data_IF_362448286358
#
_entry.id   IF_362448286358
#
_cell.length_a   1.000
_cell.length_b   1.000
_cell.length_c   1.000
_cell.angle_alpha   90.00
_cell.angle_beta   90.00
_cell.angle_gamma   90.00
#
_symmetry.space_group_name_H-M   'P 1'
#
loop_
_entity.id
_entity.type
_entity.pdbx_description
1 polymer ?
#
# COMPACT_ATOMS: atom_id res chain seq x y z
N UNK A 1 19.66 -3.42 7.52
CA UNK A 1 19.44 -2.61 8.47
C UNK A 1 20.28 -1.19 8.05
N UNK A 2 21.31 -1.03 7.68
CA UNK A 2 22.51 -0.20 6.98
C UNK A 2 21.46 1.14 6.27
N UNK A 3 20.78 0.19 5.30
CA UNK A 3 19.90 1.61 4.75
C UNK A 3 18.76 1.79 5.64
N UNK A 4 18.61 0.65 6.68
CA UNK A 4 17.18 1.67 7.50
C UNK A 4 17.64 2.54 8.51
N UNK A 5 18.63 2.62 8.90
CA UNK A 5 19.39 3.68 10.04
C UNK A 5 19.36 5.00 8.80
N UNK A 6 20.20 4.50 7.39
CA UNK A 6 20.67 5.99 6.73
C UNK A 6 19.45 6.97 6.77
N UNK A 7 18.34 5.58 6.12
CA UNK A 7 17.01 6.66 5.84
C UNK A 7 16.18 7.17 7.22
N UNK A 8 16.54 6.62 8.13
CA UNK A 8 15.83 7.12 9.45
C UNK A 8 16.53 8.73 9.73
N UNK A 9 18.11 8.92 9.29
CA UNK A 9 19.34 9.88 9.52
C UNK A 9 18.61 10.84 8.94
N UNK A 10 18.20 10.45 6.93
CA UNK A 10 18.14 11.43 6.28
C UNK A 10 16.56 12.04 5.73
N UNK A 11 15.76 10.87 6.36
CA UNK A 11 14.27 11.52 6.29
C UNK A 11 13.37 11.52 7.35
N UNK A 12 12.28 12.70 7.29
CA UNK A 12 11.37 12.62 8.37
C UNK A 12 10.58 11.29 8.27
N UNK A 13 10.39 10.38 9.61
CA UNK A 13 9.29 9.68 10.20
C UNK A 13 7.95 10.09 9.18
N UNK A 14 7.14 8.82 8.93
CA UNK A 14 6.14 8.66 8.28
C UNK A 14 5.50 8.57 9.39
N UNK A 15 4.33 9.54 9.72
CA UNK A 15 3.87 9.79 11.09
C UNK A 15 2.28 10.26 10.58
N UNK A 16 1.26 9.41 11.15
CA UNK A 16 -0.15 9.74 11.65
C UNK A 16 -0.78 10.00 12.95
N UNK A 17 -1.26 11.41 13.24
CA UNK A 17 -2.35 11.57 14.37
C UNK A 17 -3.36 10.34 14.75
N UNK A 18 -2.73 10.00 15.99
CA UNK A 18 -3.85 8.91 16.50
C UNK A 18 -5.45 8.80 16.66
N UNK A 19 -5.57 10.34 16.42
CA UNK A 19 -7.03 10.67 16.12
C UNK A 19 -7.29 10.12 14.62
N UNK A 20 -6.85 9.87 13.98
CA UNK A 20 -6.66 9.48 12.57
C UNK A 20 -7.73 7.83 12.54
N UNK A 21 -6.96 7.15 13.70
CA UNK A 21 -6.98 5.60 13.69
C UNK A 21 -7.90 4.68 14.95
N UNK A 22 -8.71 3.96 15.35
CA UNK A 22 -8.86 3.00 16.70
C UNK A 22 -7.95 1.91 15.82
N UNK A 23 -7.18 1.38 16.98
CA UNK A 23 -6.62 0.03 17.19
C UNK A 23 -7.45 -1.31 17.43
N UNK A 24 -7.66 -2.11 16.94
CA UNK A 24 -8.86 -3.28 16.90
C UNK A 24 -8.00 -4.39 17.55
N UNK A 25 -7.69 -4.78 18.97
CA UNK A 25 -7.28 -6.84 18.54
C UNK A 25 -7.95 -7.54 18.35
N UNK A 26 -7.95 -8.68 17.51
CA UNK A 26 -9.03 -10.01 17.24
C UNK A 26 -8.21 -11.00 17.73
N UNK A 27 -8.39 -11.58 19.17
CA UNK A 27 -7.92 -12.78 19.44
C UNK A 27 -9.08 -13.28 20.13
N UNK A 28 -8.51 -14.45 21.05
CA UNK A 28 -9.55 -15.20 21.82
C UNK A 28 -9.67 -14.65 23.18
N UNK A 29 -9.11 -13.40 23.33
CA UNK A 29 -10.13 -12.78 24.27
C UNK A 29 -10.62 -11.12 23.94
N UNK A 30 -11.14 -11.07 22.60
CA UNK A 30 -11.68 -10.03 22.01
C UNK A 30 -13.14 -9.94 22.18
N UNK A 31 -14.17 -9.59 22.64
CA UNK A 31 -15.27 -9.37 23.41
C UNK A 31 -16.31 -9.62 22.42
N UNK A 32 -17.29 -9.90 22.51
CA UNK A 32 -18.72 -9.88 21.40
C UNK A 32 -18.89 -8.69 21.07
N UNK A 33 -18.80 -7.81 22.26
CA UNK A 33 -18.91 -6.50 21.77
C UNK A 33 -18.30 -5.62 20.75
N UNK A 34 -16.71 -5.66 20.79
CA UNK A 34 -15.70 -4.90 20.16
C UNK A 34 -16.20 -5.78 18.75
N UNK A 35 -15.90 -7.26 18.82
CA UNK A 35 -16.51 -7.74 17.63
C UNK A 35 -17.37 -7.38 16.37
N UNK A 36 -19.09 -6.68 17.25
CA UNK A 36 -20.10 -5.90 17.05
C UNK A 36 -19.81 -4.79 16.29
N UNK A 37 -18.46 -4.18 17.29
CA UNK A 37 -18.96 -2.88 17.09
C UNK A 37 -17.79 -2.78 15.44
N UNK A 38 -16.97 -3.56 15.44
CA UNK A 38 -15.77 -3.87 14.39
C UNK A 38 -16.76 -4.47 12.57
N UNK A 39 -17.74 -4.97 13.06
CA UNK A 39 -18.74 -5.88 12.10
C UNK A 39 -19.65 -4.81 11.88
N UNK A 40 -19.92 -3.91 12.26
CA UNK A 40 -20.91 -2.99 11.85
C UNK A 40 -20.01 -1.86 11.39
N UNK A 41 -18.84 -1.62 11.69
CA UNK A 41 -17.88 -0.66 11.08
C UNK A 41 -18.05 -1.08 9.60
N UNK A 42 -17.11 -2.38 9.33
CA UNK A 42 -17.16 -3.18 7.97
C UNK A 42 -17.80 -2.66 7.18
N UNK A 43 -19.50 -2.91 7.78
CA UNK A 43 -20.60 -3.21 7.04
C UNK A 43 -20.77 -1.82 5.80
N UNK A 44 -20.34 -0.62 6.36
CA UNK A 44 -19.80 0.59 5.15
C UNK A 44 -18.61 1.05 4.56
N UNK A 45 -17.55 0.02 5.05
CA UNK A 45 -16.62 0.25 4.18
C UNK A 45 -16.38 -0.79 2.94
N UNK A 46 -15.78 0.37 2.20
CA UNK A 46 -15.50 -0.54 0.57
C UNK A 46 -14.49 -0.62 0.35
N UNK A 47 -13.41 -0.21 1.10
CA UNK A 47 -11.91 -0.47 0.49
C UNK A 47 -11.17 -0.42 1.72
N UNK A 48 -9.98 -1.64 1.97
CA UNK A 48 -9.41 -2.02 2.91
C UNK A 48 -7.72 -2.52 2.43
N UNK A 49 -6.79 -2.16 3.55
CA UNK A 49 -5.59 -2.65 3.13
C UNK A 49 -5.20 -3.18 4.34
N UNK A 50 -4.78 -4.75 3.57
CA UNK A 50 -3.94 -5.97 3.79
C UNK A 50 -2.37 -5.65 4.09
N UNK A 51 -1.92 -6.35 4.94
CA UNK A 51 -0.31 -6.51 5.12
C UNK A 51 -0.39 -7.48 6.18
N UNK A 52 0.39 -8.41 6.24
CA UNK A 52 1.27 -9.55 7.04
C UNK A 52 2.28 -9.88 7.75
N UNK A 53 2.46 -10.66 8.76
CA UNK A 53 3.83 -10.68 9.55
C UNK A 53 3.91 -11.79 10.20
N UNK A 54 5.69 -12.61 9.79
CA UNK A 54 5.26 -13.75 10.34
C UNK A 54 6.48 -13.53 11.35
N UNK A 55 6.37 -15.15 11.94
CA UNK A 55 6.81 -14.86 13.54
C UNK A 55 8.45 -15.13 12.72
N UNK A 56 9.70 -14.66 13.86
CA UNK A 56 10.94 -14.66 13.61
C UNK A 56 11.62 -16.13 13.23
N UNK A 57 11.42 -17.14 13.98
CA UNK A 57 11.60 -18.25 14.61
C UNK A 57 11.39 -19.25 13.41
N UNK A 58 9.74 -19.64 12.72
CA UNK A 58 9.67 -20.34 11.36
C UNK A 58 8.98 -19.90 10.83
N UNK A 59 8.37 -18.38 10.25
CA UNK A 59 8.33 -17.92 9.24
C UNK A 59 6.94 -18.36 9.37
N UNK A 60 5.96 -18.66 10.62
CA UNK A 60 4.77 -18.93 10.53
C UNK A 60 3.89 -17.54 10.44
N UNK A 61 2.48 -17.40 9.77
CA UNK A 61 2.04 -16.33 9.63
C UNK A 61 1.52 -16.17 11.17
N UNK A 62 1.48 -15.38 11.70
CA UNK A 62 1.76 -14.74 12.91
C UNK A 62 0.35 -13.33 13.25
N UNK A 63 0.03 -12.02 12.53
CA UNK A 63 -0.40 -11.67 12.24
C UNK A 63 -1.06 -11.27 10.89
N UNK A 64 -1.79 -10.75 11.06
CA UNK A 64 -2.65 -9.57 10.05
C UNK A 64 -2.97 -8.52 10.41
N UNK A 65 -3.01 -7.69 9.46
CA UNK A 65 -3.23 -6.47 9.83
C UNK A 65 -4.26 -6.35 8.68
N UNK A 66 -5.07 -5.18 9.17
CA UNK A 66 -6.39 -4.61 8.03
C UNK A 66 -6.80 -3.66 8.46
N UNK A 67 -6.18 -2.69 7.52
CA UNK A 67 -6.80 -1.00 7.65
C UNK A 67 -7.95 -1.16 6.83
N UNK A 68 -9.34 -0.40 7.68
CA UNK A 68 -10.48 -0.08 7.00
C UNK A 68 -10.28 1.28 6.51
N UNK A 69 -10.62 1.61 5.25
CA UNK A 69 -10.61 2.90 4.50
C UNK A 69 -12.33 3.38 4.26
N UNK A 70 -12.86 3.85 5.93
CA UNK A 70 -14.27 4.36 5.97
C UNK A 70 -14.50 5.80 4.74
N UNK A 71 -15.61 6.23 4.80
CA UNK A 71 -16.08 7.43 4.48
C UNK A 71 -15.62 8.18 5.56
N UNK A 72 -15.98 8.35 6.71
CA UNK A 72 -15.85 8.86 8.00
C UNK A 72 -14.55 8.58 8.75
N UNK A 73 -13.76 9.11 9.24
CA UNK A 73 -12.81 8.87 10.12
C UNK A 73 -13.35 8.76 11.64
N UNK A 74 -12.48 8.05 12.41
CA UNK A 74 -11.94 7.06 12.24
C UNK A 74 -11.55 5.77 11.48
N UNK A 75 -10.18 5.36 11.27
CA UNK A 75 -9.79 4.14 10.06
C UNK A 75 -9.91 3.27 11.52
N UNK A 76 -10.28 1.89 11.61
CA UNK A 76 -10.07 0.91 11.81
C UNK A 76 -8.63 0.35 11.47
N UNK A 77 -7.97 -0.21 12.29
CA UNK A 77 -6.37 -1.14 11.95
C UNK A 77 -6.66 -2.06 13.29
N UNK A 78 -7.18 -3.33 12.28
CA UNK A 78 -7.43 -4.44 13.07
C UNK A 78 -6.17 -5.25 13.05
N UNK A 79 -5.92 -5.78 14.09
CA UNK A 79 -4.44 -6.87 14.38
C UNK A 79 -5.33 -8.43 14.75
N UNK A 80 -5.25 -9.26 13.59
CA UNK A 80 -5.83 -10.69 13.95
C UNK A 80 -4.63 -11.36 14.22
N UNK A 81 -4.36 -11.42 15.40
CA UNK A 81 -3.52 -12.51 15.80
C UNK A 81 -3.82 -13.64 15.62
N UNK A 82 -3.58 -14.71 14.79
CA UNK A 82 -3.85 -15.95 14.42
C UNK A 82 -3.08 -17.49 15.10
N UNK A 83 -2.31 -16.83 15.86
CA UNK A 83 -1.57 -17.90 16.96
C UNK A 83 -2.64 -17.87 18.34
N UNK A 84 -2.94 -16.39 18.66
CA UNK A 84 -3.95 -16.48 19.57
C UNK A 84 -5.81 -16.11 19.79
N UNK A 85 -6.11 -16.62 17.91
CA UNK A 85 -7.31 -17.46 18.44
C UNK A 85 -8.16 -18.03 19.14
N UNK A 86 -9.79 -17.75 18.93
CA UNK A 86 -10.26 -18.57 20.05
C UNK A 86 -10.66 -19.64 19.04
N UNK A 87 -11.09 -20.88 19.98
CA UNK A 87 -11.79 -22.66 19.11
C UNK A 87 -12.88 -22.30 18.42
N UNK A 88 -13.18 -22.86 17.48
CA UNK A 88 -14.01 -22.87 16.33
C UNK A 88 -15.18 -23.05 16.57
N UNK A 89 -15.67 -23.67 18.31
CA UNK A 89 -17.18 -23.10 18.76
C UNK A 89 -17.11 -22.04 18.99
N UNK A 90 -16.84 -21.07 19.14
CA UNK A 90 -16.66 -20.28 19.95
C UNK A 90 -17.72 -19.04 18.88
N UNK A 91 -18.08 -17.87 19.82
CA UNK A 91 -18.99 -17.02 19.24
C UNK A 91 -17.96 -16.24 18.99
N UNK A 92 -17.29 -15.86 19.21
CA UNK A 92 -15.98 -14.96 18.50
C UNK A 92 -15.37 -15.35 17.41
N UNK A 93 -14.88 -16.73 17.03
CA UNK A 93 -14.85 -17.49 16.14
C UNK A 93 -15.76 -17.47 14.77
N UNK A 94 -16.67 -17.42 14.94
CA UNK A 94 -17.96 -17.21 14.15
C UNK A 94 -17.90 -15.88 13.51
N UNK A 95 -17.89 -14.83 14.68
CA UNK A 95 -17.75 -13.41 14.70
C UNK A 95 -16.71 -13.04 13.06
N UNK A 96 -15.53 -13.83 13.48
CA UNK A 96 -14.12 -13.61 12.82
C UNK A 96 -14.49 -14.03 11.39
N UNK A 97 -14.92 -14.72 11.07
CA UNK A 97 -15.94 -15.92 10.02
C UNK A 97 -16.52 -14.64 9.09
N UNK A 98 -17.51 -14.08 10.18
CA UNK A 98 -18.86 -13.21 9.39
C UNK A 98 -18.05 -11.68 9.11
N UNK A 99 -16.44 -11.31 9.96
CA UNK A 99 -16.18 -10.43 9.31
C UNK A 99 -15.19 -10.84 8.05
N UNK A 100 -14.47 -11.64 7.85
CA UNK A 100 -14.13 -11.94 6.78
C UNK A 100 -15.27 -11.98 5.60
N UNK A 101 -16.20 -12.90 5.89
CA UNK A 101 -17.44 -12.49 4.72
C UNK A 101 -17.93 -11.45 4.08
N UNK A 102 -18.07 -10.33 5.25
CA UNK A 102 -18.28 -8.97 4.87
C UNK A 102 -16.61 -8.00 4.32
N UNK A 103 -15.49 -8.71 4.42
CA UNK A 103 -14.47 -7.61 3.75
C UNK A 103 -14.53 -8.03 2.03
N UNK A 104 -14.30 -9.71 1.97
CA UNK A 104 -14.28 -10.45 1.36
C UNK A 104 -15.53 -9.96 -0.15
N UNK A 105 -16.34 -9.35 -0.43
CA UNK A 105 -17.62 -8.92 -1.11
C UNK A 105 -16.81 -8.48 -2.75
N UNK A 106 -17.55 -8.55 -3.61
CA UNK A 106 -17.24 -8.21 -4.60
C UNK A 106 -17.26 -6.53 -5.26
N UNK A 107 -17.84 -6.33 -4.37
CA UNK A 107 -18.21 -4.57 -4.09
C UNK A 107 -16.70 -3.70 -3.69
N UNK A 108 -16.11 -4.43 -3.10
CA UNK A 108 -14.77 -4.14 -1.79
C UNK A 108 -13.33 -4.26 -2.47
N UNK A 109 -12.78 -3.58 -2.44
CA UNK A 109 -11.48 -3.44 -2.66
C UNK A 109 -9.94 -3.26 -1.93
N UNK A 110 -9.71 -4.53 -2.00
CA UNK A 110 -8.61 -5.03 -1.31
C UNK A 110 -6.72 -4.50 -1.66
N UNK A 111 -6.40 -3.66 -1.00
CA UNK A 111 -4.89 -2.81 -1.54
C UNK A 111 -3.74 -3.98 -0.51
N UNK A 112 -2.77 -4.41 -1.39
CA UNK A 112 -2.00 -5.17 -0.57
C UNK A 112 -0.25 -4.80 -1.21
N UNK A 113 0.70 -4.20 -0.43
CA UNK A 113 2.19 -4.22 -1.11
C UNK A 113 2.85 -5.58 -1.40
N UNK A 114 2.36 -5.89 -2.73
CA UNK A 114 2.56 -7.59 -3.41
C UNK A 114 1.68 -8.10 -3.08
N UNK A 115 1.65 -9.76 -3.54
CA UNK A 115 0.19 -10.63 -3.93
C UNK A 115 -0.32 -11.08 -2.54
N UNK A 116 -1.59 -10.47 -2.50
CA UNK A 116 -2.31 -10.66 -1.06
C UNK A 116 -2.59 -12.15 -1.05
N UNK A 117 -3.20 -12.65 -2.35
CA UNK A 117 -3.35 -14.01 -2.26
C UNK A 117 -1.81 -15.34 -1.85
N UNK A 118 -0.63 -14.65 -1.95
CA UNK A 118 0.32 -15.47 -1.52
C UNK A 118 0.48 -14.98 0.10
N UNK A 119 0.56 -13.78 0.58
CA UNK A 119 0.85 -13.75 1.74
C UNK A 119 -0.30 -14.26 2.92
N UNK A 120 -1.83 -14.14 2.45
CA UNK A 120 -2.52 -14.78 3.08
C UNK A 120 -2.84 -16.37 2.35
N UNK A 121 -2.29 -16.89 1.72
CA UNK A 121 -2.14 -18.44 1.67
C UNK A 121 -1.96 -19.36 2.73
N UNK A 122 -0.82 -19.04 4.03
CA UNK A 122 -0.73 -19.29 4.96
C UNK A 122 -1.60 -19.38 5.61
N UNK A 123 -2.88 -18.47 5.61
CA UNK A 123 -3.61 -18.77 6.96
C UNK A 123 -5.09 -19.82 6.00
N UNK A 124 -4.95 -20.10 5.30
CA UNK A 124 -5.95 -21.16 4.71
C UNK A 124 -6.60 -22.04 6.04
N UNK A 125 -5.22 -22.48 6.72
CA UNK A 125 -5.75 -23.94 7.80
C UNK A 125 -6.57 -23.25 8.77
N UNK A 126 -6.95 -21.84 8.79
CA UNK A 126 -7.72 -21.81 9.68
C UNK A 126 -9.16 -21.32 9.77
N UNK A 127 -9.57 -21.52 8.44
CA UNK A 127 -11.19 -21.96 7.42
C UNK A 127 -11.91 -20.33 8.21
N UNK A 128 -11.08 -19.38 8.25
CA UNK A 128 -11.60 -17.80 8.67
C UNK A 128 -12.46 -17.41 7.43
N UNK A 129 -12.17 -17.41 6.14
CA UNK A 129 -12.38 -17.49 4.50
C UNK A 129 -12.53 -18.72 3.56
N UNK A 130 -13.26 -18.50 2.41
CA UNK A 130 -12.73 -19.82 1.41
C UNK A 130 -12.05 -18.91 0.43
N UNK A 131 -11.16 -20.13 -0.93
CA UNK A 131 -10.33 -19.09 -1.99
C UNK A 131 -11.67 -19.77 -3.29
N UNK A 132 -12.10 -19.16 -4.04
CA UNK A 132 -11.43 -17.93 -4.02
C UNK A 132 -12.48 -16.58 -3.34
N UNK A 133 -11.50 -16.03 -3.06
CA UNK A 133 -12.32 -14.60 -2.72
C UNK A 133 -12.81 -13.38 -3.93
N UNK A 134 -13.96 -12.91 -3.39
CA UNK A 134 -14.53 -12.47 -4.89
C UNK A 134 -14.48 -10.61 -4.88
N UNK A 135 -13.13 -9.98 -3.96
CA UNK A 135 -13.15 -8.55 -4.23
C UNK A 135 -11.97 -8.59 -5.02
N UNK A 136 -12.23 -7.12 -5.38
CA UNK A 136 -11.16 -7.11 -6.55
C UNK A 136 -9.76 -6.63 -5.43
N UNK A 137 -8.45 -7.49 -5.73
CA UNK A 137 -7.24 -7.09 -5.23
C UNK A 137 -6.57 -6.38 -6.19
N UNK A 138 -5.93 -5.30 -5.62
CA UNK A 138 -5.12 -4.44 -6.04
C UNK A 138 -3.52 -4.73 -5.59
N UNK A 139 -2.49 -5.31 -6.04
CA UNK A 139 -1.50 -5.34 -5.73
C UNK A 139 -0.46 -3.98 -6.13
N UNK A 140 -0.64 -3.24 -5.41
CA UNK A 140 -0.25 -1.88 -5.68
C UNK A 140 1.36 -1.43 -6.22
N UNK A 141 2.29 -2.76 -5.56
CA UNK A 141 3.59 -2.46 -5.81
C UNK A 141 3.49 -3.18 -7.40
N UNK A 142 2.86 -4.07 -8.41
CA UNK A 142 2.92 -4.32 -9.46
C UNK A 142 2.87 -2.93 -10.56
N UNK A 143 1.75 -1.68 -9.74
CA UNK A 143 1.59 -1.01 -10.72
C UNK A 143 2.70 0.48 -10.44
N UNK A 144 2.88 0.30 -9.25
CA UNK A 144 3.90 1.53 -9.03
C UNK A 144 5.51 2.22 -9.93
N UNK A 145 5.86 0.90 -10.20
CA UNK A 145 6.82 0.98 -11.25
C UNK A 145 6.69 1.87 -12.33
N UNK A 146 5.34 1.89 -13.05
CA UNK A 146 5.25 2.33 -14.17
C UNK A 146 4.44 3.29 -13.86
N UNK A 147 3.65 3.94 -12.80
CA UNK A 147 3.63 4.90 -12.13
C UNK A 147 4.45 5.91 -11.71
N UNK A 148 5.60 5.54 -11.39
CA UNK A 148 6.46 6.15 -10.88
C UNK A 148 7.44 6.82 -11.95
N UNK A 149 7.38 5.92 -13.30
CA UNK A 149 8.03 6.78 -14.75
C UNK A 149 7.13 7.54 -15.29
N UNK A 150 5.93 7.34 -14.79
CA UNK A 150 4.92 7.95 -15.64
C UNK A 150 4.55 9.58 -15.05
N UNK A 151 4.64 9.70 -13.19
CA UNK A 151 5.07 10.27 -12.93
C UNK A 151 6.01 11.40 -12.68
N UNK A 152 7.33 10.71 -13.47
CA UNK A 152 8.60 11.10 -13.49
C UNK A 152 8.29 12.35 -14.80
N UNK A 153 7.91 11.85 -15.76
CA UNK A 153 7.85 12.34 -17.11
C UNK A 153 7.02 13.45 -16.99
N UNK A 154 5.88 13.67 -15.76
CA UNK A 154 5.30 14.51 -15.54
C UNK A 154 5.91 15.63 -14.55
N UNK A 155 6.99 15.40 -13.50
CA UNK A 155 7.78 16.42 -13.29
C UNK A 155 8.31 17.76 -14.01
N UNK A 156 7.34 18.76 -13.83
CA UNK A 156 7.68 19.87 -14.46
C UNK A 156 9.25 20.22 -14.63
N UNK A 157 9.96 20.01 -13.86
CA UNK A 157 11.75 20.01 -14.26
C UNK A 157 12.28 18.79 -14.99
N UNK A 158 11.64 17.95 -15.24
CA UNK A 158 12.08 16.65 -15.88
C UNK A 158 11.84 16.63 -17.47
N UNK A 159 10.32 17.66 -17.41
CA UNK A 159 9.64 17.47 -18.80
C UNK A 159 10.70 18.45 -19.27
N UNK A 160 10.97 19.50 -19.22
CA UNK A 160 11.78 20.69 -19.79
C UNK A 160 13.25 20.18 -20.17
N UNK A 161 13.67 19.34 -19.41
CA UNK A 161 15.13 18.61 -19.80
C UNK A 161 14.87 17.54 -20.97
N UNK A 162 13.93 16.67 -20.67
CA UNK A 162 13.84 15.76 -22.16
C UNK A 162 12.90 16.54 -23.47
N UNK A 163 12.38 17.60 -23.26
CA UNK A 163 11.90 18.04 -24.07
C UNK A 163 13.45 19.35 -24.74
N UNK A 164 14.31 19.92 -24.37
CA UNK A 164 15.69 20.48 -24.54
C UNK A 164 16.41 19.28 -25.02
N UNK A 165 16.60 17.98 -24.57
CA UNK A 165 17.32 16.77 -25.35
C UNK A 165 16.70 16.56 -26.70
N UNK A 166 15.32 16.76 -26.86
CA UNK A 166 15.06 15.86 -28.36
C UNK A 166 14.54 17.27 -29.02
N UNK A 167 15.39 18.22 -28.93
CA UNK A 167 15.84 19.43 -29.42
C UNK A 167 16.79 19.60 -30.02
N UNK A 168 17.81 18.37 -29.21
CA UNK A 168 19.13 18.51 -29.68
C UNK A 168 19.81 17.22 -29.96
N UNK A 169 18.65 16.48 -31.30
CA UNK A 169 19.38 15.41 -32.33
C UNK A 169 19.44 15.82 -33.37
N UNK A 170 19.99 17.45 -33.49
CA UNK A 170 20.33 17.63 -34.86
C UNK A 170 22.18 18.35 -34.40
N UNK A 171 22.57 18.01 -33.37
CA UNK A 171 23.97 18.90 -33.00
C UNK A 171 24.93 17.36 -32.58
N UNK A 172 25.63 16.45 -33.21
CA UNK A 172 26.73 15.93 -32.86
C UNK A 172 27.25 16.79 -32.41
N UNK A 173 28.00 16.87 -30.82
CA UNK A 173 29.60 16.97 -30.25
C UNK A 173 29.41 16.69 -28.57
N UNK A 174 30.08 16.00 -28.35
CA UNK A 174 30.63 15.59 -26.96
C UNK A 174 30.74 16.78 -26.35
N UNK A 175 29.68 17.23 -25.41
CA UNK A 175 29.77 18.18 -24.29
C UNK A 175 29.49 17.13 -22.99
N UNK A 176 30.01 17.01 -21.73
CA UNK A 176 30.01 16.79 -20.36
C UNK A 176 28.70 17.77 -20.32
N UNK A 177 27.17 17.41 -20.12
CA UNK A 177 26.03 18.35 -19.57
C UNK A 177 26.78 17.82 -18.34
N UNK A 178 26.90 18.74 -17.18
CA UNK A 178 26.40 18.43 -15.64
C UNK A 178 25.03 18.71 -15.60
N UNK A 179 23.90 17.91 -15.63
CA UNK A 179 22.76 18.34 -15.57
C UNK A 179 22.47 18.07 -14.25
N UNK A 180 22.91 19.51 -13.42
CA UNK A 180 22.13 19.36 -11.66
C UNK A 180 21.11 20.32 -11.70
N UNK A 181 20.11 19.78 -12.24
CA UNK A 181 18.80 20.40 -12.20
C UNK A 181 17.93 18.98 -11.29
N UNK A 182 18.01 18.84 -10.06
CA UNK A 182 17.57 18.28 -9.33
C UNK A 182 16.39 18.34 -9.16
N UNK A 183 15.01 17.82 -9.54
CA UNK A 183 13.94 17.89 -9.10
C UNK A 183 13.56 18.06 -7.60
N UNK A 184 13.14 18.67 -6.96
CA UNK A 184 13.45 18.39 -5.21
C UNK A 184 12.11 18.14 -4.85
N UNK A 185 10.89 17.43 -5.83
CA UNK A 185 9.56 16.60 -5.60
C UNK A 185 9.95 15.02 -5.19
N UNK A 186 11.08 14.65 -5.88
CA UNK A 186 11.27 13.03 -5.56
C UNK A 186 12.59 13.16 -5.88
N UNK A 187 12.84 11.92 -5.33
CA UNK A 187 14.35 11.27 -5.11
C UNK A 187 14.97 10.83 -6.68
N UNK A 188 15.89 10.54 -7.19
CA UNK A 188 16.19 9.53 -8.51
C UNK A 188 15.56 8.54 -8.55
N UNK A 189 14.94 7.49 -9.77
CA UNK A 189 15.24 5.91 -9.67
C UNK A 189 15.99 5.51 -8.93
N UNK A 190 15.92 4.41 -8.04
CA UNK A 190 17.25 3.77 -7.43
C UNK A 190 17.18 2.56 -8.22
N UNK A 191 16.24 1.70 -8.59
CA UNK A 191 16.06 0.55 -9.20
C UNK A 191 16.28 0.04 -10.84
N UNK A 192 17.01 -0.82 -10.72
CA UNK A 192 17.02 -1.63 -12.32
C UNK A 192 15.44 -1.51 -12.82
N UNK A 193 15.29 -1.34 -14.34
CA UNK A 193 14.59 -2.32 -14.58
C UNK A 193 13.91 -3.50 -14.46
N UNK A 194 13.10 -3.75 -14.17
CA UNK A 194 12.85 -5.04 -13.66
C UNK A 194 12.32 -5.23 -11.96
N UNK A 195 13.29 -4.30 -11.28
CA UNK A 195 13.50 -4.51 -9.77
C UNK A 195 12.12 -4.23 -9.44
N UNK A 196 11.53 -5.65 -8.16
CA UNK A 196 10.63 -4.76 -7.79
C UNK A 196 10.46 -3.74 -6.28
N UNK A 197 10.06 -2.57 -5.91
CA UNK A 197 9.96 -1.68 -5.22
C UNK A 197 9.89 -2.36 -4.23
N UNK A 198 10.55 -2.19 -2.95
CA UNK A 198 10.44 -2.29 -1.61
C UNK A 198 9.25 -1.25 -1.03
N UNK A 199 8.47 -1.45 0.13
CA UNK A 199 7.24 -0.12 0.52
C UNK A 199 7.73 0.93 1.28
N UNK A 200 9.13 0.87 1.53
CA UNK A 200 9.61 1.86 2.17
C UNK A 200 10.40 2.49 1.28
N UNK A 201 11.40 1.76 -0.12
CA UNK A 201 11.98 2.83 -0.89
C UNK A 201 10.65 3.77 -1.59
N UNK A 202 9.32 2.88 -2.59
CA UNK A 202 8.71 3.72 -2.67
C UNK A 202 8.39 4.98 -2.25
N UNK A 203 8.02 5.05 -0.58
CA UNK A 203 7.55 5.92 0.42
C UNK A 203 8.77 6.90 0.44
N UNK A 204 10.20 6.98 0.67
CA UNK A 204 11.03 7.97 0.44
C UNK A 204 11.46 8.57 -0.39
N UNK A 205 11.10 7.86 -2.18
CA UNK A 205 11.63 7.91 -3.45
C UNK A 205 10.33 9.02 -3.79
N UNK A 206 9.33 8.67 -3.13
CA UNK A 206 8.10 9.63 -4.19
C UNK A 206 7.42 10.69 -3.04
N UNK A 207 7.97 10.51 -1.52
CA UNK A 207 7.17 11.46 -0.70
C UNK A 207 8.70 12.19 0.25
N UNK A 208 9.57 11.40 0.25
CA UNK A 208 10.71 11.95 1.11
C UNK A 208 10.66 11.37 3.10
N UNK A 209 9.54 10.70 3.14
CA UNK A 209 9.12 9.94 4.09
C UNK A 209 9.73 8.43 4.44
N UNK A 210 10.01 8.14 5.22
CA UNK A 210 10.01 6.94 6.07
C UNK A 210 9.48 6.28 7.05
N UNK A 211 9.37 5.05 6.73
CA UNK A 211 8.80 4.39 8.15
C UNK A 211 10.35 3.34 8.93
N UNK A 212 10.08 3.28 10.04
CA UNK A 212 11.11 1.96 10.42
C UNK A 212 10.87 1.13 10.34
N UNK A 213 11.54 0.02 9.55
CA UNK A 213 11.62 -1.42 9.61
C UNK A 213 12.52 -2.29 10.80
N UNK A 214 12.79 -1.86 12.02
CA UNK A 214 13.13 -2.14 12.47
C UNK A 214 12.81 -3.49 13.46
N UNK A 215 11.19 -3.53 12.88
CA UNK A 215 10.29 -4.83 13.40
C UNK A 215 10.26 -5.69 12.69
N UNK A 216 10.51 -5.56 11.23
CA UNK A 216 10.22 -6.70 10.54
C UNK A 216 10.87 -8.21 10.40
N UNK A 217 11.67 -8.45 11.21
CA UNK A 217 12.07 -9.22 12.27
C UNK A 217 12.06 -9.85 13.33
N UNK A 218 10.39 -9.61 13.83
CA UNK A 218 10.15 -9.81 15.21
C UNK A 218 9.38 -11.17 15.94
N UNK A 219 9.04 -11.05 17.36
CA UNK A 219 8.14 -12.49 17.72
C UNK A 219 7.08 -11.84 17.58
N UNK A 220 6.38 -11.70 16.55
CA UNK A 220 4.70 -11.68 16.17
C UNK A 220 4.13 -12.47 16.48
N UNK A 221 4.13 -13.95 17.15
CA UNK A 221 3.92 -15.07 17.53
C UNK A 221 3.52 -14.45 19.32
N UNK A 222 3.93 -13.59 19.79
CA UNK A 222 4.10 -13.12 21.25
C UNK A 222 2.57 -12.24 21.55
N UNK A 223 1.80 -11.47 20.30
CA UNK A 223 0.70 -11.17 20.52
C UNK A 223 1.20 -9.42 20.82
N UNK A 224 0.74 -8.26 20.15
CA UNK A 224 0.54 -7.18 20.60
C UNK A 224 -0.62 -6.31 21.81
N UNK A 225 -1.61 -7.36 21.95
CA UNK A 225 -2.53 -7.21 22.91
C UNK A 225 -1.82 -6.60 23.76
N UNK A 226 -2.48 -5.11 24.27
CA UNK A 226 -1.87 -4.89 25.99
C UNK A 226 -2.03 -5.65 27.20
N UNK A 227 -2.70 -6.41 27.14
CA UNK A 227 -3.45 -6.72 28.48
C UNK A 227 -2.97 -8.54 28.11
N UNK A 228 -2.37 -9.33 27.34
CA UNK A 228 -2.11 -10.65 26.98
C UNK A 228 -0.68 -10.98 26.33
N UNK A 229 -0.08 -9.59 25.78
CA UNK A 229 1.19 -9.82 25.55
C UNK A 229 1.91 -9.97 26.05
N UNK A 230 3.27 -10.75 26.10
CA UNK A 230 4.47 -11.00 26.87
C UNK A 230 5.65 -9.84 26.44
N UNK A 231 5.63 -9.21 25.24
CA UNK A 231 6.38 -8.17 25.24
C UNK A 231 6.57 -7.32 25.79
N UNK A 232 7.60 -6.78 25.97
CA UNK A 232 7.83 -5.26 26.72
C UNK A 232 7.08 -4.02 25.87
N UNK A 233 6.55 -3.43 27.06
CA UNK A 233 6.01 -2.32 26.27
C UNK A 233 6.56 -1.24 25.09
N UNK A 234 7.56 -0.98 25.64
CA UNK A 234 8.59 -0.45 24.48
C UNK A 234 8.89 -0.99 22.96
N UNK A 235 9.02 -2.26 23.41
CA UNK A 235 9.01 -3.28 21.80
C UNK A 235 7.71 -3.42 21.50
N UNK A 236 6.49 -3.62 22.04
CA UNK A 236 5.33 -3.77 21.47
C UNK A 236 4.56 -2.76 20.93
N UNK A 237 5.27 -1.76 21.33
CA UNK A 237 4.87 -0.26 20.41
C UNK A 237 5.43 0.14 19.55
N UNK A 238 7.37 -0.32 19.32
CA UNK A 238 7.81 -0.15 18.41
C UNK A 238 6.76 -1.43 16.99
N UNK A 239 6.73 -2.26 17.18
CA UNK A 239 5.74 -3.24 16.62
C UNK A 239 4.40 -2.90 15.94
N UNK A 240 3.82 -2.22 17.25
CA UNK A 240 2.58 -1.81 16.94
C UNK A 240 2.89 -0.51 15.71
N UNK A 241 3.15 0.08 16.05
CA UNK A 241 3.52 1.48 14.99
C UNK A 241 4.46 0.69 13.28
N UNK A 242 5.32 -0.24 13.65
CA UNK A 242 5.50 -0.49 12.48
C UNK A 242 4.32 -1.34 11.78
N UNK A 243 3.56 -2.16 12.24
CA UNK A 243 2.32 -2.83 11.62
C UNK A 243 1.57 -1.97 11.30
N UNK A 244 0.98 -0.69 11.70
CA UNK A 244 -0.18 0.26 11.71
C UNK A 244 0.30 1.26 10.38
N UNK A 245 1.83 1.24 9.90
CA UNK A 245 2.67 2.05 9.33
C UNK A 245 2.82 1.42 7.77
N UNK A 246 3.05 0.28 7.92
CA UNK A 246 2.95 -0.94 6.81
C UNK A 246 1.70 -0.38 6.06
N UNK A 247 0.27 -0.63 6.93
CA UNK A 247 -0.96 -0.55 5.96
C UNK A 247 -1.28 0.58 5.75
N UNK A 248 -0.80 1.79 6.46
CA UNK A 248 -1.11 2.94 6.21
C UNK A 248 -0.37 3.43 4.52
N UNK A 249 1.02 3.51 4.99
CA UNK A 249 1.77 3.32 3.70
C UNK A 249 1.46 2.69 2.31
N UNK A 250 1.06 1.76 2.44
CA UNK A 250 0.52 1.37 1.41
C UNK A 250 -1.04 1.48 0.54
N UNK A 251 -1.61 2.55 2.08
CA UNK A 251 -3.09 3.05 0.99
C UNK A 251 -2.58 4.62 0.70
N UNK A 252 -1.26 5.29 1.23
CA UNK A 252 -1.09 6.36 1.07
C UNK A 252 -0.17 6.58 -0.31
N UNK A 253 0.01 5.34 -0.52
CA UNK A 253 0.77 4.82 -2.13
C UNK A 253 -0.34 4.73 -3.08
N UNK A 254 -1.28 3.94 -3.00
CA UNK A 254 -2.52 3.21 -3.73
C UNK A 254 -3.15 4.28 -4.08
N UNK A 255 -3.38 5.18 -3.64
CA UNK A 255 -4.50 6.46 -3.96
C UNK A 255 -3.71 7.16 -5.15
N UNK A 256 -2.75 7.79 -5.28
CA UNK A 256 -1.40 8.42 -5.88
C UNK A 256 -1.44 7.36 -7.52
N UNK A 257 -1.13 6.24 -7.00
CA UNK A 257 -1.03 4.97 -8.38
C UNK A 257 -2.15 5.12 -9.34
N UNK A 258 -3.71 4.44 -8.47
CA UNK A 258 -4.31 4.12 -9.06
C UNK A 258 -5.02 5.23 -9.36
N UNK A 259 -5.08 6.57 -9.19
CA UNK A 259 -5.60 7.85 -10.06
C UNK A 259 -4.45 8.60 -10.55
N UNK A 260 -3.51 8.09 -10.83
CA UNK A 260 -2.25 8.81 -11.68
C UNK A 260 -2.59 10.19 -11.13
N UNK A 261 -2.11 10.64 -10.08
CA UNK A 261 -1.18 11.60 -9.76
C UNK A 261 -0.26 11.96 -9.90
N UNK A 262 0.40 13.18 -9.83
CA UNK A 262 1.57 13.94 -9.77
C UNK A 262 2.93 14.01 -8.98
N UNK A 263 4.14 13.41 -8.47
CA UNK A 263 4.37 14.01 -7.46
C UNK A 263 3.78 15.59 -6.63
N UNK A 264 4.24 16.42 -7.49
CA UNK A 264 3.44 17.50 -6.74
C UNK A 264 1.92 17.87 -5.87
N UNK A 265 0.96 16.36 -6.71
CA UNK A 265 0.04 16.22 -6.57
C UNK A 265 -0.85 15.79 -4.92
N UNK A 266 0.52 14.56 -4.98
CA UNK A 266 0.77 13.50 -3.97
C UNK A 266 1.19 15.03 -2.51
N UNK A 267 2.66 15.44 -2.82
CA UNK A 267 2.96 16.62 -2.07
C UNK A 267 2.15 17.50 -0.81
N UNK A 268 0.80 18.01 -2.02
CA UNK A 268 -0.18 18.91 -1.71
C UNK A 268 -0.90 18.61 -1.20
N UNK A 269 -1.29 17.21 -1.44
CA UNK A 269 -2.87 16.63 -0.82
C UNK A 269 -2.86 16.37 0.65
N UNK A 270 -3.99 16.69 1.37
CA UNK A 270 -4.03 16.73 2.69
C UNK A 270 -3.77 15.13 3.05
N UNK A 271 -3.39 14.81 4.19
CA UNK A 271 -2.87 13.23 4.53
C UNK A 271 -4.11 12.54 4.64
N UNK A 272 -5.24 13.15 5.48
CA UNK A 272 -6.84 12.81 6.01
C UNK A 272 -7.38 12.41 4.70
N UNK A 273 -7.33 13.10 3.76
CA UNK A 273 -8.08 12.69 2.59
C UNK A 273 -7.97 11.27 1.34
N UNK A 274 -6.07 10.69 2.07
CA UNK A 274 -5.59 9.90 1.30
C UNK A 274 -6.53 8.79 1.95
N UNK A 275 -6.92 8.32 3.54
CA UNK A 275 -7.85 7.61 4.21
C UNK A 275 -8.95 7.83 4.94
N UNK A 276 -9.68 8.47 3.77
CA UNK A 276 -10.96 8.20 3.71
C UNK A 276 -11.40 7.81 1.87
N UNK A 277 -12.50 6.67 1.86
CA UNK A 277 -13.43 6.85 1.03
C UNK A 277 -14.16 7.86 -0.17
N UNK A 278 -14.12 7.81 -1.13
CA UNK A 278 -15.11 9.23 -1.80
C UNK A 278 -16.54 8.62 -1.55
N UNK A 279 -16.97 9.68 -0.82
CA UNK A 279 -18.47 10.10 -0.42
C UNK A 279 -19.08 9.79 -1.72
N UNK A 280 -19.68 8.30 -2.23
CA UNK A 280 -20.13 7.90 -3.02
C UNK A 280 -21.82 9.17 -3.83
N UNK A 281 -21.24 10.36 -4.02
CA UNK A 281 -22.50 11.39 -4.94
C UNK A 281 -22.05 12.01 -6.02
N UNK A 282 -21.42 11.11 -6.53
CA UNK A 282 -21.13 11.17 -8.40
C UNK A 282 -20.92 9.51 -9.00
N UNK A 283 -21.25 9.88 -10.39
CA UNK A 283 -21.61 8.57 -11.06
C UNK A 283 -19.87 8.02 -11.53
N UNK A 284 -20.07 6.89 -11.97
CA UNK A 284 -19.01 6.22 -12.20
C UNK A 284 -18.24 7.15 -14.02
N UNK A 285 -16.82 7.39 -13.95
CA UNK A 285 -16.14 7.67 -15.06
C UNK A 285 -16.34 6.52 -15.49
N UNK A 286 -16.53 5.37 -16.66
CA UNK A 286 -16.59 4.68 -17.58
C UNK A 286 -15.08 4.68 -17.61
N UNK A 287 -14.11 3.64 -17.50
CA UNK A 287 -12.62 3.25 -17.78
C UNK A 287 -12.63 2.64 -19.47
N UNK A 288 -12.39 3.74 -19.77
CA UNK A 288 -11.83 3.37 -21.74
C UNK A 288 -10.58 3.26 -21.97
N UNK A 289 -9.45 3.39 -22.27
CA UNK A 289 -8.41 3.75 -23.41
C UNK A 289 -7.39 5.22 -22.07
N UNK A 290 -6.52 4.40 -21.89
CA UNK A 290 -5.20 4.99 -21.42
C UNK A 290 -4.72 5.22 -23.50
N UNK A 291 -4.14 5.88 -23.46
CA UNK A 291 -3.83 7.03 -25.01
C UNK A 291 -2.99 5.48 -25.65
N UNK A 292 -3.15 4.74 -26.20
CA UNK A 292 -1.93 3.70 -27.70
C UNK A 292 -1.85 4.71 -28.73
N UNK A 293 -0.87 5.11 -28.51
CA UNK A 293 0.05 6.56 -29.14
C UNK A 293 -0.44 5.72 -30.94
N UNK A 294 -1.24 6.22 -31.66
CA UNK A 294 -0.86 6.10 -33.10
C UNK A 294 -0.14 6.73 -33.97
N UNK A 295 0.47 5.50 -34.73
CA UNK A 295 0.46 5.34 -36.03
C UNK A 295 2.14 5.48 -36.49
N UNK A 296 2.90 5.11 -36.61
CA UNK A 296 4.24 5.03 -37.56
C UNK A 296 3.39 4.42 -38.65
N UNK A 297 3.65 5.16 -39.62
CA UNK A 297 2.86 5.33 -41.41
C UNK A 297 4.05 4.61 -41.54
N UNK A 298 3.75 3.12 -42.09
CA UNK A 298 4.69 2.17 -43.14
C UNK A 298 4.09 2.26 -44.51
N UNK A 299 4.97 3.51 -45.40
CA UNK A 299 4.25 3.96 -46.84
C UNK A 299 5.15 2.35 -47.51
N UNK A 300 3.79 1.55 -48.06
CA UNK A 300 4.01 0.51 -49.08
C UNK A 300 3.38 1.08 -50.54
N UNK A 301 4.82 2.11 -51.13
CA UNK A 301 4.65 1.97 -52.80
C UNK A 301 4.26 0.57 -53.15
N UNK A 302 2.80 0.51 -53.55
CA UNK A 302 2.57 -0.54 -54.89
C UNK A 302 1.81 0.14 -55.67
N UNK A 303 2.69 -0.15 -56.79
CA UNK A 303 1.78 0.94 -58.24
C UNK A 303 1.59 -0.43 -58.95
N UNK A 304 0.07 -0.45 -58.93
CA UNK A 304 -0.28 -1.44 -60.23
C UNK A 304 -0.63 -1.18 -61.47
N UNK A 305 0.12 -1.21 -62.07
CA UNK A 305 -0.22 -0.92 -63.63
C UNK A 305 0.53 -2.21 -64.45
N UNK A 306 -0.13 -2.88 -65.54
CA UNK A 306 0.26 -3.60 -66.34
C UNK A 306 1.63 -4.74 -66.73
#
# INVERSE_FOLDING_TARGET
>A
MQKNYQNQQQYPAFYLPTSFYEIIYVNKFTTTETMQKLIDHVRYCLEFTFDTEGERSNNQLALIQIQTIPQQLPCFVVLLELLHLSSYDTLIFVKIKQLFQLIFQSKDKLYSWGSLRRELYPAVNYELWEWPITSQIFDVQLDFSEWYKWALFHCKVYGSLLLQHNVINYVRSNTNINSSSTCTCHEANPYRSGEKWGLQDALVYTCQLFIDKSMTISYWAKGLDPHHSTLSITTREKMLRYAIYDCFTTTYLARPVLSTWTFQKVKNTNVIDLFQASSSSSASPSLSSLPHENNIIINTNINPQI
#
